data_IF_230053174954
#
_entry.id   IF_230053174954
#
_cell.length_a   1.000
_cell.length_b   1.000
_cell.length_c   1.000
_cell.angle_alpha   90.00
_cell.angle_beta   90.00
_cell.angle_gamma   90.00
#
_symmetry.space_group_name_H-M   'P 1'
#
loop_
_entity.id
_entity.type
_entity.pdbx_description
1 polymer ?
#
# COMPACT_ATOMS: atom_id res chain seq x y z
N UNK A 1 25.42 16.56 -15.27
CA UNK A 1 24.01 16.81 -15.94
C UNK A 1 23.17 16.21 -15.23
N UNK A 2 22.40 17.42 -14.53
CA UNK A 2 21.49 16.83 -13.79
C UNK A 2 20.22 16.55 -14.37
N UNK A 3 19.58 15.59 -14.84
CA UNK A 3 18.73 15.64 -15.69
C UNK A 3 17.16 16.08 -14.18
N UNK A 4 16.45 17.20 -14.98
CA UNK A 4 15.52 17.60 -14.23
C UNK A 4 13.94 16.78 -14.95
N UNK A 5 13.90 15.46 -14.01
CA UNK A 5 12.66 14.75 -13.81
C UNK A 5 11.62 15.75 -13.59
N UNK A 6 10.98 16.31 -14.79
CA UNK A 6 9.89 17.23 -15.08
C UNK A 6 8.52 16.33 -14.66
N UNK A 7 8.00 15.85 -13.10
CA UNK A 7 6.49 14.94 -13.22
C UNK A 7 5.49 15.78 -14.21
N UNK A 8 5.06 15.41 -14.78
CA UNK A 8 3.88 15.79 -15.48
C UNK A 8 2.79 16.02 -14.44
N UNK A 9 2.69 16.79 -13.40
CA UNK A 9 1.95 17.07 -12.75
C UNK A 9 -0.05 17.50 -13.36
N UNK A 10 -0.50 16.44 -13.19
CA UNK A 10 -1.02 15.10 -12.25
C UNK A 10 -1.52 14.15 -13.56
N UNK A 11 -1.19 13.55 -13.91
CA UNK A 11 -1.83 12.08 -14.52
C UNK A 11 -2.65 11.53 -12.75
N UNK A 12 -2.42 12.53 -11.90
CA UNK A 12 -2.75 11.94 -10.27
C UNK A 12 -4.38 12.01 -9.76
N UNK A 13 -4.72 10.79 -9.47
CA UNK A 13 -6.15 11.05 -9.00
C UNK A 13 -6.28 12.02 -7.46
N UNK A 14 -6.80 13.35 -8.06
CA UNK A 14 -7.61 14.04 -6.82
C UNK A 14 -8.16 13.32 -5.81
N UNK A 15 -7.92 14.10 -4.60
CA UNK A 15 -8.85 13.36 -3.73
C UNK A 15 -10.63 13.21 -4.14
N UNK A 16 -10.78 14.58 -3.94
CA UNK A 16 -12.40 14.70 -4.67
C UNK A 16 -12.64 13.68 -5.84
N UNK A 17 -11.71 13.08 -6.36
CA UNK A 17 -12.19 12.26 -7.26
C UNK A 17 -12.63 10.46 -6.55
N UNK A 18 -12.06 10.46 -5.53
CA UNK A 18 -12.30 9.06 -4.73
C UNK A 18 -13.25 8.56 -4.00
N UNK A 19 -14.67 9.67 -3.88
CA UNK A 19 -16.21 9.62 -3.54
C UNK A 19 -16.69 9.20 -4.59
N UNK A 20 -18.05 8.55 -4.09
CA UNK A 20 -19.00 8.55 -5.15
C UNK A 20 -19.60 9.55 -5.70
N UNK A 21 -20.22 8.80 -7.17
CA UNK A 21 -20.26 9.77 -8.07
C UNK A 21 -19.77 9.91 -9.44
N UNK A 22 -20.12 10.61 -10.40
CA UNK A 22 -19.64 10.76 -11.53
C UNK A 22 -18.06 11.13 -11.71
N UNK A 23 -17.43 12.11 -10.76
CA UNK A 23 -15.89 12.28 -10.76
C UNK A 23 -15.10 10.80 -11.02
N UNK A 24 -14.04 10.97 -11.46
CA UNK A 24 -12.98 10.22 -11.37
C UNK A 24 -13.80 9.02 -12.55
N UNK A 25 -14.50 9.25 -13.42
CA UNK A 25 -14.89 8.16 -14.38
C UNK A 25 -13.93 7.96 -15.05
N UNK A 26 -13.05 8.23 -15.61
CA UNK A 26 -11.93 7.77 -16.72
C UNK A 26 -11.50 5.84 -16.04
N UNK A 27 -10.83 6.31 -14.14
CA UNK A 27 -9.91 5.39 -13.97
C UNK A 27 -11.28 4.26 -13.43
N UNK A 28 -12.20 4.94 -12.99
CA UNK A 28 -13.62 4.15 -12.67
C UNK A 28 -14.02 2.94 -13.49
N UNK A 29 -14.30 3.61 -14.49
CA UNK A 29 -14.50 2.90 -15.79
C UNK A 29 -13.80 1.70 -16.39
N UNK A 30 -12.11 1.86 -16.33
CA UNK A 30 -11.05 1.30 -16.75
C UNK A 30 -11.07 -0.08 -15.30
N UNK A 31 -11.29 0.29 -14.05
CA UNK A 31 -11.77 -0.71 -13.36
C UNK A 31 -12.66 -1.39 -13.13
N UNK A 32 -13.56 -1.45 -13.52
CA UNK A 32 -14.81 -2.16 -13.69
C UNK A 32 -14.43 -3.11 -15.20
N UNK A 33 -13.72 -2.39 -16.13
CA UNK A 33 -13.50 -2.90 -17.76
C UNK A 33 -12.49 -4.25 -17.15
N UNK A 34 -11.49 -3.82 -16.49
CA UNK A 34 -10.31 -4.96 -15.68
C UNK A 34 -11.22 -6.24 -15.00
N UNK A 35 -12.20 -5.88 -14.40
CA UNK A 35 -12.84 -6.59 -13.55
C UNK A 35 -13.58 -7.59 -14.34
N UNK A 36 -14.19 -7.21 -15.10
CA UNK A 36 -15.12 -7.65 -16.66
C UNK A 36 -13.89 -8.74 -17.28
N UNK A 37 -13.16 -8.11 -17.77
CA UNK A 37 -12.25 -8.70 -18.45
C UNK A 37 -11.35 -9.91 -18.01
N UNK A 38 -10.90 -10.03 -16.23
CA UNK A 38 -10.72 -10.82 -15.73
C UNK A 38 -11.75 -12.14 -15.68
N UNK A 39 -12.63 -11.79 -15.29
CA UNK A 39 -14.05 -12.52 -14.93
C UNK A 39 -14.08 -13.48 -16.38
N UNK A 40 -14.07 -12.97 -17.04
CA UNK A 40 -14.39 -13.35 -18.68
C UNK A 40 -13.69 -14.59 -19.05
N UNK A 41 -12.16 -14.20 -19.11
CA UNK A 41 -11.12 -14.49 -19.04
C UNK A 41 -10.76 -16.19 -18.20
N UNK A 42 -11.12 -15.88 -17.25
CA UNK A 42 -11.45 -16.59 -16.06
C UNK A 42 -12.39 -18.23 -16.48
N UNK A 43 -13.17 -17.49 -16.64
CA UNK A 43 -14.76 -18.63 -17.23
C UNK A 43 -14.79 -18.94 -18.47
N UNK A 44 -14.16 -18.15 -19.77
CA UNK A 44 -14.44 -18.62 -20.78
C UNK A 44 -13.14 -18.77 -21.69
N UNK A 45 -12.20 -18.35 -21.80
CA UNK A 45 -11.07 -18.64 -22.45
C UNK A 45 -10.60 -20.26 -22.06
N UNK A 46 -10.92 -21.04 -22.94
CA UNK A 46 -10.70 -22.48 -22.61
C UNK A 46 -9.02 -22.87 -22.89
N UNK A 47 -8.09 -21.21 -23.40
CA UNK A 47 -6.54 -21.99 -23.67
C UNK A 47 -5.93 -21.43 -22.83
N UNK A 48 -6.64 -21.04 -21.71
CA UNK A 48 -5.82 -20.74 -20.43
C UNK A 48 -5.84 -21.71 -19.77
N UNK A 49 -6.38 -23.05 -19.58
CA UNK A 49 -6.71 -24.84 -18.54
C UNK A 49 -5.77 -25.24 -19.40
N UNK A 50 -4.76 -24.50 -19.77
CA UNK A 50 -3.23 -26.07 -20.25
C UNK A 50 -2.36 -25.83 -18.66
N UNK A 51 -1.91 -27.23 -19.14
CA UNK A 51 -0.99 -27.61 -18.17
C UNK A 51 0.49 -27.17 -18.49
N UNK A 52 0.95 -26.88 -17.06
CA UNK A 52 2.15 -25.74 -17.09
C UNK A 52 3.41 -26.55 -17.70
N UNK A 53 4.41 -26.22 -19.05
CA UNK A 53 5.22 -26.62 -19.62
C UNK A 53 6.64 -25.84 -19.35
N UNK A 54 7.81 -26.14 -19.66
CA UNK A 54 9.32 -26.09 -19.44
C UNK A 54 9.35 -24.41 -20.01
N UNK A 55 8.99 -24.19 -21.05
CA UNK A 55 8.55 -22.54 -21.25
C UNK A 55 7.98 -21.32 -20.75
N UNK A 56 6.61 -22.05 -19.82
CA UNK A 56 5.69 -21.10 -19.43
C UNK A 56 6.93 -21.61 -17.62
N UNK A 57 7.40 -22.57 -17.71
CA UNK A 57 8.12 -22.29 -16.26
C UNK A 57 9.17 -21.82 -16.05
N UNK A 58 9.55 -21.40 -17.22
CA UNK A 58 10.74 -20.50 -17.35
C UNK A 58 10.79 -19.01 -17.42
N UNK A 59 9.58 -18.74 -18.86
CA UNK A 59 8.86 -17.06 -18.72
C UNK A 59 8.46 -16.80 -17.46
N UNK A 60 7.76 -17.69 -16.74
CA UNK A 60 7.23 -17.40 -15.38
C UNK A 60 8.07 -16.89 -14.69
N UNK A 61 9.51 -17.42 -14.32
CA UNK A 61 10.15 -17.07 -13.49
C UNK A 61 11.23 -15.92 -13.99
N UNK A 62 11.46 -15.58 -14.96
CA UNK A 62 12.51 -14.62 -15.56
C UNK A 62 11.52 -13.22 -15.41
N UNK A 63 9.65 -13.54 -15.56
CA UNK A 63 9.01 -12.28 -15.03
C UNK A 63 8.59 -12.10 -13.70
N UNK A 64 8.93 -12.91 -13.13
CA UNK A 64 9.06 -13.19 -11.30
C UNK A 64 10.11 -12.17 -10.81
N UNK A 65 11.28 -12.47 -11.42
CA UNK A 65 12.74 -11.68 -11.22
C UNK A 65 12.54 -10.20 -11.85
N UNK A 66 12.00 -9.93 -12.93
CA UNK A 66 11.58 -8.68 -13.15
C UNK A 66 10.98 -7.82 -12.55
N UNK A 67 9.92 -8.29 -11.71
CA UNK A 67 9.12 -7.56 -10.87
C UNK A 67 10.08 -7.35 -9.95
N UNK A 68 10.49 -8.58 -9.36
CA UNK A 68 11.29 -8.00 -7.68
C UNK A 68 12.04 -7.27 -7.82
N UNK A 69 13.18 -6.99 -9.27
CA UNK A 69 14.13 -5.94 -9.17
C UNK A 69 13.68 -4.61 -9.60
N UNK A 70 12.43 -4.59 -9.78
CA UNK A 70 11.73 -3.13 -10.14
C UNK A 70 11.43 -2.41 -8.88
N UNK A 71 12.62 -1.66 -8.70
CA UNK A 71 12.11 -0.67 -7.36
C UNK A 71 11.38 0.87 -6.95
N UNK A 72 10.29 0.72 -6.19
CA UNK A 72 9.38 1.57 -6.73
C UNK A 72 10.38 3.14 -6.02
N UNK A 73 9.88 3.97 -6.68
CA UNK A 73 10.30 5.54 -7.04
C UNK A 73 9.86 5.77 -5.34
N UNK A 74 10.71 6.54 -4.43
CA UNK A 74 10.39 6.78 -3.10
C UNK A 74 10.10 8.92 -3.80
N UNK A 75 8.98 8.87 -3.71
CA UNK A 75 8.90 10.47 -3.56
C UNK A 75 9.25 11.63 -2.64
N UNK A 76 9.54 10.89 -1.24
CA UNK A 76 10.09 11.66 -0.52
C UNK A 76 11.44 10.51 -0.05
N UNK A 77 12.85 11.10 -0.36
CA UNK A 77 13.73 10.65 0.56
C UNK A 77 13.87 11.62 1.71
N UNK A 78 13.87 10.85 3.18
CA UNK A 78 14.72 11.48 4.16
C UNK A 78 16.09 11.64 3.11
N UNK A 79 16.57 13.11 2.95
CA UNK A 79 17.90 13.24 2.87
C UNK A 79 18.49 13.02 4.54
N UNK A 80 18.41 11.94 4.58
CA UNK A 80 19.46 11.39 5.82
C UNK A 80 21.00 12.30 5.15
N UNK A 81 20.56 13.24 5.65
CA UNK A 81 21.77 14.28 5.95
C UNK A 81 23.16 12.97 6.81
N UNK A 82 24.20 13.10 6.03
CA UNK A 82 25.23 12.13 7.08
C UNK A 82 25.76 12.88 8.17
N UNK A 83 24.95 13.05 8.90
CA UNK A 83 24.98 13.77 10.52
C UNK A 83 25.27 12.32 11.34
N UNK A 84 25.30 10.91 10.37
CA UNK A 84 25.70 9.81 11.70
C UNK A 84 27.09 9.94 11.62
N UNK A 85 27.60 10.62 10.50
CA UNK A 85 29.50 10.38 10.66
C UNK A 85 29.52 11.38 12.56
N UNK A 86 28.98 12.42 13.47
CA UNK A 86 29.16 12.39 14.17
C UNK A 86 28.79 11.95 16.03
N UNK A 87 27.82 10.99 15.87
CA UNK A 87 27.07 10.43 16.86
C UNK A 87 28.72 9.76 17.73
N UNK A 88 29.07 9.13 17.29
CA UNK A 88 29.79 8.20 17.25
C UNK A 88 31.05 9.00 18.29
N UNK A 89 31.17 10.37 18.21
CA UNK A 89 31.98 11.03 19.59
C UNK A 89 31.54 12.09 20.39
N UNK A 90 30.19 11.12 21.02
CA UNK A 90 29.21 12.60 22.38
C UNK A 90 29.90 11.13 23.04
N UNK A 91 31.08 11.81 23.39
CA UNK A 91 31.35 11.21 25.23
C UNK A 91 30.16 11.01 25.91
N UNK A 92 29.76 10.05 27.15
CA UNK A 92 28.76 9.78 28.24
C UNK A 92 28.88 11.01 29.03
N UNK A 93 30.12 11.70 29.42
CA UNK A 93 30.45 13.04 30.06
C UNK A 93 30.50 14.32 29.92
N UNK A 94 30.87 14.15 28.51
CA UNK A 94 30.20 15.78 27.37
C UNK A 94 28.73 15.57 26.89
N UNK A 95 27.78 14.50 27.25
CA UNK A 95 26.29 14.84 27.86
C UNK A 95 26.14 14.53 29.11
N UNK A 96 26.52 14.30 29.67
CA UNK A 96 26.79 14.93 31.68
C UNK A 96 26.68 16.53 31.63
N UNK A 97 27.64 16.71 31.03
CA UNK A 97 27.93 18.20 31.00
C UNK A 97 27.42 19.14 30.30
N UNK A 98 26.50 18.62 29.36
CA UNK A 98 25.66 19.77 28.67
C UNK A 98 24.12 19.60 29.59
N UNK A 99 23.47 18.56 30.48
CA UNK A 99 22.57 18.19 31.24
C UNK A 99 22.91 19.13 32.79
N UNK A 100 24.42 19.05 32.86
CA UNK A 100 23.94 19.92 34.17
C UNK A 100 24.50 21.54 33.91
N UNK A 101 24.13 21.61 33.18
CA UNK A 101 24.62 23.31 32.76
C UNK A 101 23.21 24.61 32.90
N UNK A 102 21.75 24.02 32.71
CA UNK A 102 20.63 24.44 32.16
C UNK A 102 19.49 24.01 33.24
N UNK A 103 19.34 23.39 34.69
CA UNK A 103 18.29 23.11 35.11
C UNK A 103 17.12 24.68 34.67
N UNK A 104 16.46 25.01 34.06
CA UNK A 104 15.15 25.75 33.97
C UNK A 104 14.21 24.18 33.59
N UNK A 105 13.50 23.81 34.74
CA UNK A 105 12.52 23.01 34.95
C UNK A 105 12.28 22.21 33.48
N UNK A 106 13.12 20.71 33.68
CA UNK A 106 12.60 19.64 33.18
C UNK A 106 11.13 19.41 32.90
N UNK A 107 10.94 20.29 31.28
CA UNK A 107 9.77 20.41 30.90
C UNK A 107 8.68 19.04 30.37
N UNK A 108 9.40 17.89 30.48
CA UNK A 108 8.26 16.85 29.90
C UNK A 108 6.70 16.91 30.96
N UNK A 109 6.67 18.00 31.83
CA UNK A 109 5.03 18.60 32.47
C UNK A 109 4.48 19.03 31.59
N UNK A 110 4.75 19.83 30.74
CA UNK A 110 4.00 20.10 29.12
C UNK A 110 3.85 19.17 27.97
N UNK A 111 4.39 18.38 27.81
CA UNK A 111 4.00 17.14 26.92
C UNK A 111 2.66 16.37 27.01
N UNK A 112 2.34 16.79 26.02
CA UNK A 112 0.64 16.11 25.88
C UNK A 112 0.57 15.31 26.14
N UNK A 113 -0.08 13.85 26.80
CA UNK A 113 -0.24 12.77 26.58
C UNK A 113 -0.28 12.30 25.31
N UNK A 114 -0.62 12.42 24.52
CA UNK A 114 -0.83 12.19 23.16
C UNK A 114 0.61 12.36 22.61
N UNK A 115 1.33 13.32 22.67
CA UNK A 115 2.34 13.42 22.11
C UNK A 115 3.91 12.49 22.64
N UNK A 116 3.69 12.45 24.36
CA UNK A 116 4.05 11.54 24.88
C UNK A 116 4.02 9.93 24.64
N UNK A 117 2.76 9.85 24.30
CA UNK A 117 2.34 7.89 23.85
C UNK A 117 3.53 7.89 22.20
N UNK A 118 3.04 8.72 21.73
CA UNK A 118 3.75 8.72 20.36
C UNK A 118 5.19 8.45 20.64
N UNK A 119 5.83 9.08 21.24
CA UNK A 119 7.28 8.93 21.47
C UNK A 119 7.63 7.66 22.10
N UNK A 120 7.14 7.33 23.21
CA UNK A 120 7.15 6.45 23.69
C UNK A 120 6.58 5.10 23.33
N UNK A 121 6.12 4.87 21.93
CA UNK A 121 5.57 3.72 21.07
C UNK A 121 6.97 3.86 19.86
N UNK A 122 7.31 4.80 19.44
CA UNK A 122 8.60 5.30 18.32
C UNK A 122 10.11 4.95 18.98
N UNK A 123 10.26 5.16 20.53
CA UNK A 123 11.60 5.08 21.03
C UNK A 123 12.20 3.13 21.61
N UNK A 124 10.54 3.00 22.03
CA UNK A 124 10.45 1.55 22.72
C UNK A 124 10.09 0.04 22.04
N UNK A 125 10.14 0.91 20.40
CA UNK A 125 10.03 -0.40 19.24
C UNK A 125 8.90 -1.70 19.88
N UNK A 126 7.55 -1.23 20.52
CA UNK A 126 6.18 -2.17 20.30
C UNK A 126 6.67 -2.92 19.58
N UNK A 127 6.91 -4.00 19.03
CA UNK A 127 6.46 -5.17 18.35
C UNK A 127 5.25 -4.95 17.04
N UNK A 128 5.26 -4.33 16.23
CA UNK A 128 3.90 -3.08 15.56
C UNK A 128 3.54 -4.51 14.61
N UNK A 129 3.53 -5.67 15.15
CA UNK A 129 2.38 -6.99 14.33
C UNK A 129 1.27 -6.43 14.26
N UNK A 130 0.70 -5.69 14.81
CA UNK A 130 -0.97 -5.27 14.91
C UNK A 130 -1.09 -4.24 13.94
N UNK A 131 -0.34 -3.63 13.83
CA UNK A 131 -0.29 -2.08 12.66
C UNK A 131 -0.20 -2.39 11.39
N UNK A 132 0.75 -4.05 11.33
CA UNK A 132 1.13 -4.83 10.08
C UNK A 132 -0.40 -5.26 9.52
N UNK A 133 -0.93 -5.62 10.66
CA UNK A 133 -2.50 -6.15 10.49
C UNK A 133 -3.40 -5.04 10.02
N UNK A 134 -3.54 -4.39 10.65
CA UNK A 134 -4.29 -2.95 9.98
C UNK A 134 -4.02 -2.69 8.51
N UNK A 135 -2.88 -2.39 8.57
CA UNK A 135 -2.59 -2.05 7.31
C UNK A 135 -2.36 -3.04 5.80
N UNK A 136 -3.09 -4.29 6.64
CA UNK A 136 -2.97 -5.41 5.61
C UNK A 136 -4.21 -5.29 5.24
N UNK A 137 -5.44 -5.14 6.16
CA UNK A 137 -7.13 -4.87 6.39
C UNK A 137 -7.00 -3.44 5.09
N UNK A 138 -6.32 -2.43 5.47
CA UNK A 138 -6.72 -1.36 4.08
C UNK A 138 -6.48 -1.92 2.92
N UNK A 139 -5.51 -2.55 3.02
CA UNK A 139 -4.72 -2.51 1.50
C UNK A 139 -5.34 -3.63 0.77
N UNK A 140 -6.30 -4.24 1.55
CA UNK A 140 -7.07 -5.62 1.09
C UNK A 140 -6.20 -6.85 0.37
N UNK A 141 -5.07 -7.36 0.60
CA UNK A 141 -4.49 -8.12 -0.22
C UNK A 141 -5.03 -9.33 -0.82
N UNK A 142 -4.73 -9.44 -2.19
CA UNK A 142 -5.07 -10.02 -3.35
C UNK A 142 -6.51 -9.72 -3.99
N UNK A 143 -6.95 -8.40 -3.57
CA UNK A 143 -8.34 -8.04 -4.00
C UNK A 143 -9.06 -8.80 -4.76
N UNK A 144 -8.34 -8.25 -6.39
CA UNK A 144 -9.16 -8.97 -7.35
C UNK A 144 -8.77 -10.12 -8.19
N UNK A 145 -7.92 -11.10 -6.96
CA UNK A 145 -7.26 -12.33 -7.32
C UNK A 145 -8.17 -13.48 -6.64
N UNK A 146 -8.18 -13.28 -5.10
CA UNK A 146 -8.92 -13.45 -4.60
C UNK A 146 -9.81 -14.53 -4.55
N UNK A 147 -11.20 -14.08 -5.26
CA UNK A 147 -12.41 -14.69 -5.62
C UNK A 147 -12.06 -15.82 -6.86
N UNK A 148 -10.89 -15.78 -7.05
CA UNK A 148 -10.40 -16.99 -7.96
C UNK A 148 -10.00 -18.17 -7.63
N UNK A 149 -8.81 -18.06 -6.68
CA UNK A 149 -7.98 -18.57 -5.64
C UNK A 149 -8.79 -19.58 -4.74
N UNK A 150 -9.71 -18.74 -4.23
CA UNK A 150 -10.60 -19.43 -2.74
C UNK A 150 -11.27 -20.51 -3.51
N UNK A 151 -11.52 -21.62 -2.68
CA UNK A 151 -11.73 -23.01 -3.10
C UNK A 151 -13.29 -22.76 -3.18
N UNK A 152 -13.92 -23.31 -4.04
CA UNK A 152 -15.62 -23.22 -4.53
C UNK A 152 -16.12 -21.66 -4.10
N UNK A 153 -15.50 -20.53 -4.32
CA UNK A 153 -16.15 -19.34 -4.08
C UNK A 153 -17.28 -18.81 -5.16
N UNK A 154 -17.08 -19.27 -6.24
CA UNK A 154 -18.13 -19.18 -7.03
C UNK A 154 -18.85 -20.01 -7.36
N UNK A 155 -20.26 -20.10 -7.21
CA UNK A 155 -21.41 -20.87 -7.26
C UNK A 155 -21.37 -21.42 -8.39
N UNK A 156 -22.18 -22.27 -8.95
CA UNK A 156 -22.31 -22.76 -10.44
C UNK A 156 -23.36 -22.42 -10.97
N UNK A 157 -24.54 -21.83 -10.37
CA UNK A 157 -25.24 -20.47 -11.30
C UNK A 157 -24.58 -19.41 -11.59
N UNK A 158 -23.55 -19.06 -11.09
CA UNK A 158 -23.04 -17.76 -11.48
C UNK A 158 -22.19 -17.87 -12.54
N UNK A 159 -21.90 -18.84 -12.52
CA UNK A 159 -20.73 -19.42 -14.22
C UNK A 159 -21.20 -19.33 -14.68
N UNK A 160 -21.67 -18.23 -15.69
CA UNK A 160 -22.01 -17.52 -16.53
C UNK A 160 -21.34 -16.25 -17.34
N UNK A 161 -21.74 -16.14 -18.92
CA UNK A 161 -20.62 -14.87 -19.07
C UNK A 161 -21.63 -13.57 -19.16
N UNK A 162 -22.82 -13.56 -18.61
CA UNK A 162 -23.69 -12.44 -18.03
C UNK A 162 -23.93 -12.25 -16.61
N UNK A 163 -23.17 -12.83 -15.83
CA UNK A 163 -23.63 -13.16 -14.11
C UNK A 163 -22.67 -12.06 -13.88
N UNK A 164 -23.35 -11.45 -12.60
CA UNK A 164 -22.46 -10.13 -12.14
C UNK A 164 -21.76 -10.41 -10.50
N UNK A 165 -21.04 -11.35 -10.88
CA UNK A 165 -20.26 -12.12 -9.07
C UNK A 165 -19.71 -10.96 -8.97
N UNK A 166 -18.25 -10.98 -10.01
CA UNK A 166 -17.25 -10.15 -9.80
C UNK A 166 -17.64 -8.46 -9.08
N UNK A 167 -18.54 -8.07 -8.78
CA UNK A 167 -19.25 -7.12 -8.37
C UNK A 167 -20.04 -7.08 -7.04
N UNK A 168 -19.68 -8.42 -6.25
CA UNK A 168 -20.73 -8.71 -5.02
C UNK A 168 -19.98 -7.54 -3.94
N UNK A 169 -18.60 -7.37 -3.96
CA UNK A 169 -18.14 -6.99 -3.66
C UNK A 169 -17.94 -5.00 -3.53
N UNK A 170 -18.40 -4.92 -4.39
CA UNK A 170 -18.51 -3.11 -4.63
C UNK A 170 -20.12 -2.70 -3.84
N UNK A 171 -19.70 -2.05 -2.69
CA UNK A 171 -20.88 -1.14 -1.87
C UNK A 171 -20.11 0.09 -2.16
N UNK A 172 -21.99 0.52 -2.41
CA UNK A 172 -21.66 2.34 -2.33
C UNK A 172 -22.10 2.28 -1.11
N UNK A 173 -21.05 3.78 -0.34
CA UNK A 173 -21.19 4.38 0.67
C UNK A 173 -22.89 4.87 1.40
N UNK A 174 -23.82 4.73 1.86
CA UNK A 174 -25.02 5.05 2.18
C UNK A 174 -24.52 6.61 2.18
N UNK A 175 -24.79 7.24 1.83
CA UNK A 175 -24.66 8.74 1.63
C UNK A 175 -26.14 9.11 1.32
N UNK A 176 -27.26 9.27 2.03
CA UNK A 176 -28.52 9.98 2.03
C UNK A 176 -29.31 8.74 2.20
N UNK A 177 -29.55 8.72 3.40
CA UNK A 177 -30.75 8.30 4.56
C UNK A 177 -31.43 9.56 5.42
N UNK A 178 -30.77 11.10 5.43
CA UNK A 178 -31.88 11.92 6.49
C UNK A 178 -32.55 12.76 5.38
#
# INVERSE_FOLDING_TARGET
MRRKLVLPFPTGRLFLTWDDGPDGHEWKSRVLAEKRSLALTYLGDVNKRAQIHDAVRLKGEVNRQAIRAYEMPKFFQADNADESENLDRIDYQSLLGMVEGEFEFDTLSHVSLSDANLLKSEFLHDDDSTEVKLLSRWASLRRDIADYHTYAAIPDGERNVWSAWYLRNVRANKTGEE
#
